data_IF_775831393421
#
_entry.id   IF_775831393421
#
_cell.length_a   1.000
_cell.length_b   1.000
_cell.length_c   1.000
_cell.angle_alpha   90.00
_cell.angle_beta   90.00
_cell.angle_gamma   90.00
#
_symmetry.space_group_name_H-M   'P 1'
#
loop_
_entity.id
_entity.type
_entity.pdbx_description
1 polymer ?
#
# COMPACT_ATOMS: atom_id res chain seq x y z
N UNK A 1 -22.17 4.86 2.58
CA UNK A 1 -21.99 4.34 1.02
C UNK A 1 -22.61 3.98 0.27
N UNK A 2 -23.26 3.93 -0.61
CA UNK A 2 -24.15 3.39 -1.55
C UNK A 2 -23.63 2.22 -2.45
N UNK A 3 -24.27 1.63 -2.97
CA UNK A 3 -23.55 -0.13 -3.63
C UNK A 3 -23.03 0.32 -4.93
N UNK A 4 -23.86 1.51 -6.00
CA UNK A 4 -22.59 1.89 -7.16
C UNK A 4 -21.56 2.58 -6.39
N UNK A 5 -21.40 2.91 -5.02
CA UNK A 5 -20.26 3.93 -5.38
C UNK A 5 -18.83 2.60 -4.99
N UNK A 6 -19.87 1.74 -3.80
CA UNK A 6 -18.40 0.68 -3.59
C UNK A 6 -18.25 -0.05 -4.74
N UNK A 7 -19.19 -0.52 -5.65
CA UNK A 7 -18.63 -0.88 -7.01
C UNK A 7 -17.55 -0.02 -8.19
N UNK A 8 -17.68 1.23 -7.72
CA UNK A 8 -16.81 2.04 -8.42
C UNK A 8 -15.39 1.87 -7.96
N UNK A 9 -15.61 1.91 -6.55
CA UNK A 9 -14.25 1.60 -5.53
C UNK A 9 -13.66 0.44 -5.79
N UNK A 10 -14.47 -0.69 -5.94
CA UNK A 10 -14.42 -2.18 -5.99
C UNK A 10 -13.05 -2.33 -7.74
N UNK A 11 -13.69 -1.43 -8.82
CA UNK A 11 -13.23 -1.40 -10.03
C UNK A 11 -11.94 -0.88 -9.82
N UNK A 12 -12.20 0.07 -9.29
CA UNK A 12 -10.66 1.18 -9.45
C UNK A 12 -9.29 0.21 -8.73
N UNK A 13 -9.84 -0.14 -7.53
CA UNK A 13 -8.92 -1.56 -6.41
C UNK A 13 -8.54 -2.64 -7.46
N UNK A 14 -9.24 -3.33 -8.51
CA UNK A 14 -9.14 -4.48 -9.14
C UNK A 14 -7.60 -3.63 -10.22
N UNK A 15 -8.23 -2.38 -11.04
CA UNK A 15 -7.03 -1.71 -11.85
C UNK A 15 -5.41 -1.70 -11.08
N UNK A 16 -5.81 -1.10 -9.97
CA UNK A 16 -4.76 -0.80 -9.23
C UNK A 16 -3.86 -2.04 -8.86
N UNK A 17 -4.55 -2.90 -8.16
CA UNK A 17 -4.25 -4.22 -8.53
C UNK A 17 -3.30 -4.85 -9.42
N UNK A 18 -3.64 -4.54 -10.48
CA UNK A 18 -3.18 -5.48 -11.66
C UNK A 18 -2.01 -4.84 -12.03
N UNK A 19 -2.10 -3.38 -11.99
CA UNK A 19 -1.35 -2.72 -12.27
C UNK A 19 0.02 -2.17 -11.47
N UNK A 20 -0.24 -2.96 -10.01
CA UNK A 20 1.00 -2.84 -8.96
C UNK A 20 1.17 -4.27 -9.13
N UNK A 21 0.65 -5.51 -9.63
CA UNK A 21 1.53 -7.07 -9.68
C UNK A 21 2.26 -6.46 -11.03
N UNK A 22 1.73 -6.01 -12.19
CA UNK A 22 2.66 -5.64 -13.18
C UNK A 22 3.66 -4.94 -13.01
N UNK A 23 3.64 -4.22 -11.91
CA UNK A 23 5.50 -3.13 -11.12
C UNK A 23 6.12 -4.20 -10.55
N UNK A 24 5.56 -4.91 -9.40
CA UNK A 24 6.24 -5.55 -8.65
C UNK A 24 7.45 -6.74 -9.50
N UNK A 25 6.26 -6.85 -10.68
CA UNK A 25 7.20 -8.09 -11.56
C UNK A 25 8.00 -7.81 -12.36
N UNK A 26 7.85 -6.31 -13.32
CA UNK A 26 8.73 -5.88 -13.48
C UNK A 26 9.89 -5.17 -12.69
N UNK A 27 9.83 -4.77 -11.62
CA UNK A 27 11.15 -4.62 -10.87
C UNK A 27 11.85 -5.83 -10.32
N UNK A 28 11.18 -7.07 -10.17
CA UNK A 28 11.88 -8.14 -9.86
C UNK A 28 13.00 -8.39 -10.51
N UNK A 29 12.24 -8.11 -12.37
CA UNK A 29 13.43 -8.49 -12.80
C UNK A 29 14.54 -7.70 -13.41
N UNK A 30 13.82 -6.67 -13.13
CA UNK A 30 15.39 -5.40 -13.61
C UNK A 30 16.32 -5.63 -12.14
N UNK A 31 16.08 -6.11 -10.76
CA UNK A 31 16.62 -6.88 -9.42
C UNK A 31 17.59 -8.01 -10.61
N UNK A 32 17.05 -8.79 -11.16
CA UNK A 32 17.97 -10.00 -11.44
C UNK A 32 18.61 -9.40 -12.78
N UNK A 33 18.38 -8.57 -13.36
CA UNK A 33 19.39 -8.12 -14.43
C UNK A 33 20.16 -7.34 -13.99
N UNK A 34 20.30 -6.58 -13.02
CA UNK A 34 21.23 -5.90 -12.25
C UNK A 34 22.36 -7.14 -11.87
N UNK A 35 23.72 -7.38 -12.38
CA UNK A 35 24.14 -8.39 -12.80
C UNK A 35 25.60 -7.83 -12.24
N UNK A 36 26.13 -8.47 -11.12
CA UNK A 36 27.81 -7.74 -10.77
C UNK A 36 28.48 -8.57 -11.45
N UNK A 37 28.62 -8.78 -12.79
CA UNK A 37 29.52 -9.26 -13.08
C UNK A 37 31.13 -8.57 -13.98
N UNK A 38 31.92 -8.92 -13.41
CA UNK A 38 33.21 -8.20 -13.91
C UNK A 38 33.56 -6.26 -13.81
N UNK A 39 32.80 -5.62 -12.96
CA UNK A 39 32.63 -4.67 -12.49
C UNK A 39 33.92 -4.08 -11.91
N UNK A 40 34.69 -3.05 -12.36
CA UNK A 40 36.06 -2.83 -11.74
C UNK A 40 35.21 -2.11 -10.18
N UNK A 41 35.70 -1.22 -9.09
CA UNK A 41 35.49 -1.11 -7.84
C UNK A 41 33.95 0.06 -7.90
N UNK A 42 34.76 0.95 -8.89
CA UNK A 42 33.24 1.86 -9.48
C UNK A 42 32.29 1.77 -9.90
N UNK A 43 32.10 0.41 -11.27
CA UNK A 43 31.07 0.24 -11.69
C UNK A 43 30.46 -0.49 -10.77
N UNK A 44 31.10 -1.23 -9.69
CA UNK A 44 30.69 -2.37 -7.88
C UNK A 44 29.46 -1.23 -7.70
N UNK A 45 30.16 -0.24 -6.88
CA UNK A 45 29.70 1.24 -6.08
C UNK A 45 28.24 1.41 -6.66
N UNK A 46 28.45 1.64 -8.43
CA UNK A 46 27.10 2.15 -8.90
C UNK A 46 26.12 0.95 -8.99
N UNK A 47 26.55 -0.30 -9.37
CA UNK A 47 25.37 -1.23 -9.48
C UNK A 47 24.90 -1.77 -7.97
N UNK A 48 25.55 -1.70 -7.14
CA UNK A 48 25.56 -1.85 -5.62
C UNK A 48 24.37 -0.94 -5.37
N UNK A 49 24.69 0.28 -5.74
CA UNK A 49 23.62 1.61 -5.75
C UNK A 49 21.88 1.36 -6.26
N UNK A 50 22.05 1.12 -7.62
CA UNK A 50 21.12 1.20 -8.38
C UNK A 50 20.01 -0.17 -8.05
N UNK A 51 20.88 -1.62 -7.30
CA UNK A 51 20.25 -2.30 -6.81
C UNK A 51 19.51 -1.77 -5.81
N UNK A 52 20.05 -1.56 -4.30
CA UNK A 52 19.16 -0.93 -3.53
C UNK A 52 18.26 0.04 -3.95
N UNK A 53 18.29 1.19 -4.76
CA UNK A 53 17.75 1.66 -5.23
C UNK A 53 15.98 0.90 -5.61
N UNK A 54 15.61 -0.36 -6.46
CA UNK A 54 14.85 -1.10 -6.74
C UNK A 54 14.59 -2.03 -5.50
N UNK A 55 15.09 -2.29 -4.72
CA UNK A 55 14.59 -3.11 -3.79
C UNK A 55 13.66 -2.14 -2.70
N UNK A 56 13.68 -0.59 -2.75
CA UNK A 56 13.40 0.39 -2.39
C UNK A 56 11.95 0.30 -2.84
N UNK A 57 11.91 0.35 -4.33
CA UNK A 57 11.01 0.54 -4.85
C UNK A 57 10.19 -0.74 -4.93
N UNK A 58 10.38 -1.91 -4.83
CA UNK A 58 9.69 -3.16 -4.90
C UNK A 58 9.12 -2.97 -3.49
N UNK A 59 9.66 -2.54 -2.37
CA UNK A 59 9.27 -2.66 -0.74
C UNK A 59 8.31 -1.45 -1.25
N UNK A 60 7.81 -0.38 -1.84
CA UNK A 60 6.35 0.23 -1.70
C UNK A 60 5.77 -0.19 -2.55
N UNK A 61 5.73 -0.81 -3.77
CA UNK A 61 4.54 -1.30 -4.40
C UNK A 61 4.08 -2.96 -3.38
N UNK A 62 5.19 -3.22 -2.97
CA UNK A 62 4.52 -4.47 -2.26
C UNK A 62 3.72 -4.49 -1.03
N UNK A 63 4.29 -3.02 -0.36
CA UNK A 63 3.01 -2.23 0.73
C UNK A 63 1.82 -2.09 0.21
N UNK A 64 1.83 -1.45 -1.20
CA UNK A 64 0.83 -0.49 -1.82
C UNK A 64 -0.34 -2.11 -2.13
N UNK A 65 0.43 -3.61 -2.74
CA UNK A 65 -0.39 -4.50 -2.89
C UNK A 65 -1.26 -4.74 -1.53
N UNK A 66 -0.69 -4.74 -0.54
CA UNK A 66 -1.12 -5.13 0.97
C UNK A 66 -2.27 -4.59 1.26
N UNK A 67 -2.07 -3.05 1.11
CA UNK A 67 -3.34 -2.25 1.61
C UNK A 67 -4.30 -2.19 0.80
N UNK A 68 -4.07 -2.44 -0.62
CA UNK A 68 -5.39 -2.72 -1.80
C UNK A 68 -6.22 -4.02 -1.29
N UNK A 69 -4.80 -5.20 -0.95
CA UNK A 69 -5.61 -6.86 -0.43
C UNK A 69 -6.32 -6.42 0.76
N UNK A 70 -6.08 -5.36 2.00
CA UNK A 70 -6.72 -5.32 2.74
C UNK A 70 -8.10 -4.28 2.79
N UNK A 71 -8.11 -3.71 1.88
CA UNK A 71 -9.15 -2.33 1.50
C UNK A 71 -10.19 -3.69 0.91
N UNK A 72 -10.13 -4.50 0.24
CA UNK A 72 -10.98 -5.88 -0.42
C UNK A 72 -11.41 -6.72 0.26
N UNK A 73 -10.67 -6.98 1.31
CA UNK A 73 -11.22 -7.60 2.79
C UNK A 73 -12.30 -6.66 3.55
N UNK A 74 -11.51 -5.65 3.35
CA UNK A 74 -12.60 -4.60 4.75
C UNK A 74 -13.92 -3.95 3.73
N UNK A 75 -14.18 -4.10 2.01
CA UNK A 75 -15.52 -4.08 1.55
C UNK A 75 -16.34 -5.17 1.58
N UNK A 76 -15.35 -6.67 1.89
CA UNK A 76 -16.79 -7.77 2.02
C UNK A 76 -16.75 -7.65 3.66
N UNK A 77 -16.15 -6.90 4.81
CA UNK A 77 -16.74 -7.12 6.05
C UNK A 77 -17.79 -5.62 6.08
N UNK A 78 -17.51 -5.17 5.01
CA UNK A 78 -18.67 -3.50 5.47
C UNK A 78 -18.09 -2.56 5.93
N UNK A 79 -16.44 -2.82 6.35
CA UNK A 79 -16.14 -1.59 7.01
C UNK A 79 -14.96 -0.53 6.35
N UNK A 80 -15.32 -1.07 4.76
CA UNK A 80 -14.92 -0.14 3.48
C UNK A 80 -14.88 1.37 3.81
N UNK A 81 -14.16 2.43 4.13
CA UNK A 81 -14.71 3.84 4.50
C UNK A 81 -14.66 4.08 5.34
N UNK A 82 -13.99 3.39 6.37
CA UNK A 82 -14.16 3.86 7.75
C UNK A 82 -12.35 3.88 8.22
N UNK A 83 -12.52 5.12 9.24
CA UNK A 83 -10.86 4.71 9.87
C UNK A 83 -10.20 3.87 10.50
N UNK A 84 -9.35 3.12 10.73
CA UNK A 84 -8.78 2.16 11.24
C UNK A 84 -8.26 2.67 12.65
N UNK A 85 -7.94 3.95 12.87
CA UNK A 85 -7.46 4.28 13.92
C UNK A 85 -8.96 5.06 14.82
N UNK A 86 -9.14 6.12 14.43
CA UNK A 86 -10.21 6.60 14.97
C UNK A 86 -11.76 6.34 14.49
N UNK A 87 -12.25 5.10 14.18
CA UNK A 87 -13.01 4.71 13.51
C UNK A 87 -14.23 5.51 12.88
N UNK A 88 -14.17 6.90 12.27
CA UNK A 88 -14.51 8.04 11.95
C UNK A 88 -14.83 7.53 10.23
N UNK A 89 -15.96 8.36 9.45
CA UNK A 89 -15.46 7.92 7.87
C UNK A 89 -14.70 8.61 7.03
N UNK A 90 -13.89 8.02 6.35
CA UNK A 90 -12.68 8.65 5.43
C UNK A 90 -13.40 9.25 4.49
N UNK A 91 -12.81 10.34 3.90
CA UNK A 91 -13.19 11.69 3.46
C UNK A 91 -13.80 10.98 1.63
N UNK A 92 -14.79 11.14 0.90
CA UNK A 92 -14.93 10.28 0.10
C UNK A 92 -13.50 11.01 -0.89
N UNK A 93 -13.58 12.25 -1.17
CA UNK A 93 -12.67 12.47 -1.94
C UNK A 93 -11.37 11.83 -1.91
N UNK A 94 -10.86 11.67 -0.68
CA UNK A 94 -9.50 10.73 -0.17
C UNK A 94 -9.76 9.76 -0.96
N UNK A 95 -10.95 8.89 -0.78
CA UNK A 95 -10.91 7.78 -1.46
C UNK A 95 -10.78 7.19 -2.80
N UNK A 96 -11.41 8.91 -3.49
CA UNK A 96 -11.67 9.12 -5.01
C UNK A 96 -10.35 9.09 -5.66
N UNK A 97 -9.08 9.57 -4.89
CA UNK A 97 -7.90 10.13 -4.96
C UNK A 97 -6.96 8.77 -5.21
N UNK A 98 -7.39 8.22 -3.66
CA UNK A 98 -6.25 6.73 -3.23
C UNK A 98 -7.36 5.66 -2.50
N UNK A 99 -7.79 4.85 -3.14
CA UNK A 99 -9.21 3.87 -2.90
C UNK A 99 -8.39 3.20 -1.78
N UNK A 100 -7.27 2.78 -1.79
CA UNK A 100 -6.38 2.02 -0.94
C UNK A 100 -6.33 2.83 0.70
N UNK A 101 -6.94 3.90 1.22
CA UNK A 101 -6.48 4.46 1.65
C UNK A 101 -7.18 3.89 3.25
N UNK A 102 -6.56 3.69 4.16
CA UNK A 102 -6.88 3.07 5.11
C UNK A 102 -7.38 3.59 6.34
N UNK A 103 -6.73 4.82 6.40
CA UNK A 103 -6.89 6.00 7.86
C UNK A 103 -7.57 7.25 7.00
N UNK A 104 -8.35 8.41 8.25
CA UNK A 104 -8.37 9.41 7.56
C UNK A 104 -7.13 10.64 7.54
N UNK A 105 -7.47 12.03 7.32
CA UNK A 105 -6.37 13.02 6.97
C UNK A 105 -5.88 13.21 8.53
N UNK A 106 -6.71 13.19 9.70
CA UNK A 106 -6.06 13.95 10.58
C UNK A 106 -5.33 12.73 11.13
N UNK A 107 -5.60 11.42 11.04
CA UNK A 107 -4.89 10.40 11.97
C UNK A 107 -3.61 9.92 10.85
N UNK A 108 -3.44 10.28 9.87
CA UNK A 108 -2.25 10.00 8.84
C UNK A 108 -1.19 11.04 8.96
N UNK A 109 -1.61 12.34 9.81
CA UNK A 109 -0.92 13.46 10.09
C UNK A 109 -0.34 13.43 11.71
N UNK A 110 -1.19 12.52 11.79
CA UNK A 110 -0.63 12.45 13.85
C UNK A 110 0.40 11.17 13.41
N UNK A 111 0.81 10.48 12.83
CA UNK A 111 1.57 9.49 12.76
C UNK A 111 2.95 9.72 11.86
N UNK A 112 2.07 10.99 10.96
CA UNK A 112 3.19 11.54 10.57
C UNK A 112 4.41 12.42 11.25
N UNK A 113 3.82 12.85 12.14
CA UNK A 113 3.95 13.62 13.10
C UNK A 113 5.07 12.95 14.32
N UNK A 114 5.15 11.39 14.28
CA UNK A 114 5.52 10.78 15.32
C UNK A 114 4.33 10.21 16.61
N UNK A 115 3.05 10.80 16.83
CA UNK A 115 2.55 10.01 17.73
C UNK A 115 2.14 8.77 17.13
N UNK A 116 1.67 8.08 18.72
CA UNK A 116 0.81 6.94 18.92
C UNK A 116 -0.35 6.84 18.59
N UNK A 117 -0.40 5.54 17.43
CA UNK A 117 -1.90 5.61 16.39
C UNK A 117 -2.36 4.68 18.23
N UNK A 118 -4.49 5.28 18.37
CA UNK A 118 -4.62 4.35 19.43
C UNK A 118 -5.59 3.20 18.85
N UNK A 119 -4.34 2.13 18.48
CA UNK A 119 -5.31 1.16 18.07
C UNK A 119 -6.42 0.17 19.04
N UNK A 120 -6.47 0.88 20.13
CA UNK A 120 -8.12 0.20 20.96
C UNK A 120 -8.94 0.43 20.24
N UNK A 121 -9.62 1.59 19.85
CA UNK A 121 -10.48 2.11 18.81
C UNK A 121 -10.35 1.11 17.65
N UNK A 122 -9.25 0.52 17.06
CA UNK A 122 -9.95 0.02 15.77
C UNK A 122 -10.30 -1.16 16.13
N UNK A 123 -11.74 -1.59 15.72
CA UNK A 123 -12.20 -2.98 15.91
C UNK A 123 -11.40 -4.17 15.75
N UNK A 124 -11.86 -5.06 16.07
CA UNK A 124 -10.86 -6.41 16.65
C UNK A 124 -11.23 -7.23 14.88
N UNK A 125 -10.66 -6.50 14.15
CA UNK A 125 -10.65 -7.35 12.72
C UNK A 125 -8.65 -7.57 11.61
N UNK A 126 -7.97 -6.83 12.77
CA UNK A 126 -6.39 -7.11 12.43
C UNK A 126 -5.91 -7.94 12.84
N UNK A 127 -6.25 -8.55 13.68
CA UNK A 127 -4.90 -9.77 14.36
C UNK A 127 -4.87 -10.97 13.41
N UNK A 128 -5.44 -11.22 12.28
CA UNK A 128 -5.78 -12.16 11.64
C UNK A 128 -5.08 -12.67 10.73
N UNK A 129 -4.88 -10.87 9.98
CA UNK A 129 -4.13 -11.00 8.63
C UNK A 129 -2.45 -10.92 8.59
N UNK A 130 -1.99 -10.76 9.55
CA UNK A 130 -0.88 -10.57 9.97
C UNK A 130 0.02 -11.59 10.62
N UNK A 131 -0.51 -12.47 10.79
CA UNK A 131 -0.03 -13.70 11.86
C UNK A 131 0.67 -14.50 11.04
#
# INVERSE_FOLDING_TARGET
MTHEQLDSFRRSLEELLAETTANVDRINSAIRDVVPSCADDNDRATLEAERRMLLLQADRERRLKREILLAFHRMDLGDYGSCESCGEAIDMRRLDVHPAARMCVQCMREIERGMEVDWARAGASYGRVWG
#
